data_IF_318124775104
#
_entry.id   IF_318124775104
#
_cell.length_a   1.000
_cell.length_b   1.000
_cell.length_c   1.000
_cell.angle_alpha   90.00
_cell.angle_beta   90.00
_cell.angle_gamma   90.00
#
_symmetry.space_group_name_H-M   'P 1'
#
loop_
_entity.id
_entity.type
_entity.pdbx_description
1 polymer ?
#
# COMPACT_ATOMS: atom_id res chain seq x y z
N UNK A 1 -12.77 -16.63 23.04
CA UNK A 1 -11.36 -16.19 24.24
C UNK A 1 -12.78 -15.25 25.15
N UNK A 2 -12.68 -15.63 25.94
CA UNK A 2 -13.08 -14.92 26.97
C UNK A 2 -12.98 -13.11 27.81
N UNK A 3 -13.10 -12.05 27.61
CA UNK A 3 -12.86 -11.31 27.70
C UNK A 3 -11.64 -11.75 29.66
N UNK A 4 -9.99 -11.04 28.47
CA UNK A 4 -9.41 -10.84 29.89
C UNK A 4 -9.54 -9.22 30.76
N UNK A 5 -8.57 -8.68 31.05
CA UNK A 5 -8.53 -7.47 32.13
C UNK A 5 -8.60 -6.19 31.10
N UNK A 6 -9.00 -6.76 29.56
CA UNK A 6 -9.24 -5.37 28.69
C UNK A 6 -10.74 -4.32 28.93
N UNK A 7 -10.19 -3.33 29.29
CA UNK A 7 -11.33 -2.38 29.54
C UNK A 7 -12.16 -1.98 27.91
N UNK A 8 -12.15 -2.10 26.70
CA UNK A 8 -12.13 -2.63 25.75
C UNK A 8 -12.24 -3.91 24.92
N UNK A 9 -13.55 -3.76 24.08
CA UNK A 9 -14.19 -5.78 23.03
C UNK A 9 -14.30 -4.47 21.94
N UNK A 10 -14.15 -5.27 20.94
CA UNK A 10 -14.14 -4.28 18.96
C UNK A 10 -15.02 -5.11 18.88
N UNK A 11 -16.14 -5.76 18.55
CA UNK A 11 -15.93 -7.13 18.16
C UNK A 11 -17.12 -6.53 16.78
N UNK A 12 -16.50 -7.12 15.79
CA UNK A 12 -17.56 -7.03 14.59
C UNK A 12 -18.48 -7.52 14.38
N UNK A 13 -19.49 -6.52 14.52
CA UNK A 13 -20.97 -6.44 14.10
C UNK A 13 -21.44 -6.13 12.74
N UNK A 14 -21.33 -5.71 11.80
CA UNK A 14 -21.20 -5.80 10.51
C UNK A 14 -20.31 -5.80 9.38
N UNK A 15 -20.32 -6.99 8.30
CA UNK A 15 -19.80 -6.74 7.30
C UNK A 15 -20.80 -6.70 5.74
N UNK A 16 -19.51 -5.72 4.93
CA UNK A 16 -20.40 -5.87 3.59
C UNK A 16 -19.28 -6.11 2.33
N UNK A 17 -19.82 -6.62 1.76
CA UNK A 17 -20.41 -7.62 1.06
C UNK A 17 -20.39 -9.09 2.26
N UNK A 18 -21.62 -9.61 2.07
CA UNK A 18 -21.87 -10.52 3.82
C UNK A 18 -21.92 -11.88 3.09
N UNK A 19 -20.50 -12.25 2.22
CA UNK A 19 -20.41 -13.22 1.60
C UNK A 19 -19.60 -14.38 2.83
N UNK A 20 -19.09 -15.68 2.18
CA UNK A 20 -18.57 -16.79 2.91
C UNK A 20 -17.93 -16.05 4.22
N UNK A 21 -16.66 -15.77 3.37
CA UNK A 21 -15.51 -15.09 3.72
C UNK A 21 -15.53 -14.03 5.10
N UNK A 22 -16.50 -13.28 4.53
CA UNK A 22 -17.11 -12.47 6.05
C UNK A 22 -17.76 -12.59 7.07
N UNK A 23 -18.62 -13.85 6.60
CA UNK A 23 -19.16 -14.70 7.70
C UNK A 23 -18.38 -14.80 8.84
N UNK A 24 -17.39 -15.60 8.82
CA UNK A 24 -16.52 -16.22 9.69
C UNK A 24 -15.87 -14.98 10.38
N UNK A 25 -16.11 -13.87 9.92
CA UNK A 25 -15.24 -12.87 10.84
C UNK A 25 -16.34 -11.96 11.50
N UNK A 26 -17.47 -12.12 11.50
CA UNK A 26 -18.62 -11.58 12.57
C UNK A 26 -18.36 -12.16 13.99
N UNK A 27 -18.36 -11.06 15.12
CA UNK A 27 -18.26 -11.58 16.27
C UNK A 27 -16.58 -11.45 16.82
N UNK A 28 -15.84 -11.87 15.60
CA UNK A 28 -14.44 -11.61 16.34
C UNK A 28 -14.23 -9.89 16.54
N UNK A 29 -13.63 -10.49 18.20
CA UNK A 29 -13.06 -9.40 18.69
C UNK A 29 -11.58 -8.67 18.56
N UNK A 30 -11.34 -7.62 17.41
CA UNK A 30 -10.37 -6.51 17.01
C UNK A 30 -9.27 -6.22 17.86
N UNK A 31 -10.07 -6.06 19.16
CA UNK A 31 -8.80 -5.73 19.88
C UNK A 31 -8.36 -6.98 20.73
N UNK A 32 -8.27 -8.23 19.99
CA UNK A 32 -7.84 -9.06 20.98
C UNK A 32 -6.32 -9.31 20.51
N UNK A 33 -6.22 -8.79 18.79
CA UNK A 33 -4.84 -8.65 17.98
C UNK A 33 -4.10 -7.38 18.55
N UNK A 34 -2.38 -7.48 18.88
CA UNK A 34 -1.87 -6.09 19.20
C UNK A 34 -2.17 -4.87 18.32
N UNK A 35 -1.72 -5.68 16.37
CA UNK A 35 -1.46 -4.36 16.12
C UNK A 35 -2.82 -3.61 15.36
N UNK A 36 -3.77 -4.78 15.44
CA UNK A 36 -5.44 -3.69 15.53
C UNK A 36 -5.82 -2.89 16.43
N UNK A 37 -5.36 -3.61 17.89
CA UNK A 37 -5.46 -2.52 19.46
C UNK A 37 -4.49 -1.68 19.14
N UNK A 38 -3.18 -1.33 18.55
CA UNK A 38 -2.04 -0.10 18.25
C UNK A 38 -3.29 1.01 17.59
N UNK A 39 -3.48 0.56 16.61
CA UNK A 39 -4.15 1.24 15.41
C UNK A 39 -5.69 2.01 15.83
N UNK A 40 -6.41 1.16 16.41
CA UNK A 40 -7.87 1.52 17.10
C UNK A 40 -7.33 2.47 17.84
N UNK A 41 -6.38 2.15 19.24
CA UNK A 41 -6.38 3.06 20.39
C UNK A 41 -5.91 4.76 19.51
N UNK A 42 -5.17 4.50 19.07
CA UNK A 42 -4.18 5.57 18.07
C UNK A 42 -5.35 6.35 16.84
N UNK A 43 -6.19 5.51 16.65
CA UNK A 43 -7.34 6.34 16.14
C UNK A 43 -8.65 7.21 16.87
N UNK A 44 -8.81 6.19 17.78
CA UNK A 44 -9.54 7.29 19.30
C UNK A 44 -8.61 8.63 19.97
N UNK A 45 -7.57 7.96 19.82
CA UNK A 45 -6.60 9.14 20.83
C UNK A 45 -6.68 10.32 19.85
N UNK A 46 -6.69 10.54 18.33
CA UNK A 46 -6.24 11.09 17.41
C UNK A 46 -7.54 11.73 16.80
N UNK A 47 -8.39 11.07 16.56
CA UNK A 47 -9.95 11.13 15.97
C UNK A 47 -9.57 10.90 14.21
N UNK A 48 -8.35 10.63 14.07
CA UNK A 48 -7.87 11.03 12.39
C UNK A 48 -7.94 8.97 12.29
N UNK A 49 -7.86 8.70 10.97
CA UNK A 49 -7.87 7.24 10.48
C UNK A 49 -6.40 6.67 10.66
N UNK A 50 -6.44 5.41 11.05
CA UNK A 50 -5.65 4.88 11.62
C UNK A 50 -5.06 3.46 10.84
N UNK A 51 -3.98 3.36 9.96
CA UNK A 51 -3.70 1.87 9.48
C UNK A 51 -2.92 0.82 10.84
N UNK A 52 -2.84 -0.21 10.11
CA UNK A 52 -2.32 -1.07 10.74
C UNK A 52 -1.28 -1.54 10.24
N UNK A 53 -0.18 -1.96 11.19
CA UNK A 53 1.14 -2.80 10.60
C UNK A 53 0.80 -4.06 9.57
N UNK A 54 1.74 -4.59 9.17
CA UNK A 54 1.19 -5.85 8.43
C UNK A 54 0.25 -7.17 9.59
N UNK A 55 -0.85 -7.56 8.98
CA UNK A 55 -1.63 -8.50 9.68
C UNK A 55 -2.09 -9.84 8.88
N UNK A 56 -2.40 -10.54 9.65
CA UNK A 56 -3.27 -11.74 8.85
C UNK A 56 -4.64 -11.31 8.76
N UNK A 57 -5.32 -11.46 7.84
CA UNK A 57 -6.87 -11.05 7.71
C UNK A 57 -7.45 -12.24 8.85
N UNK A 58 -8.76 -12.06 9.11
CA UNK A 58 -9.57 -13.04 9.83
C UNK A 58 -10.18 -13.34 8.57
N UNK A 59 -10.23 -12.96 7.32
CA UNK A 59 -11.13 -12.99 6.42
C UNK A 59 -10.63 -14.11 5.41
N UNK A 60 -9.21 -14.20 5.98
CA UNK A 60 -8.05 -15.84 4.72
C UNK A 60 -8.57 -17.07 5.14
N UNK A 61 -9.63 -17.58 4.22
CA UNK A 61 -10.36 -19.17 4.27
C UNK A 61 -9.61 -19.89 3.48
N UNK A 62 -8.42 -19.61 2.79
CA UNK A 62 -7.85 -20.05 1.70
C UNK A 62 -6.45 -20.59 2.45
N UNK A 63 -5.84 -21.53 1.25
CA UNK A 63 -4.40 -21.86 2.16
C UNK A 63 -3.55 -20.37 1.24
N UNK A 64 -3.65 -20.08 0.51
CA UNK A 64 -2.75 -18.84 -0.01
C UNK A 64 -3.20 -17.20 0.93
N UNK A 65 -2.15 -17.68 2.27
CA UNK A 65 -2.39 -16.38 2.99
C UNK A 65 -1.83 -15.29 2.63
N UNK A 66 -2.15 -14.62 2.34
CA UNK A 66 -1.68 -12.97 1.49
C UNK A 66 -1.50 -11.75 3.16
N UNK A 67 -0.23 -11.16 3.37
CA UNK A 67 -0.25 -10.38 4.11
C UNK A 67 -1.27 -9.27 3.96
N UNK A 68 -2.10 -8.53 4.97
CA UNK A 68 -2.93 -7.83 4.82
C UNK A 68 -2.52 -6.15 5.90
N UNK A 69 -3.80 -5.38 5.41
CA UNK A 69 -3.75 -4.42 6.69
C UNK A 69 -4.84 -4.07 7.18
N UNK A 70 -5.21 -3.18 7.97
CA UNK A 70 -6.81 -2.92 8.07
C UNK A 70 -6.42 -1.18 8.07
N UNK A 71 -7.75 -0.48 7.56
CA UNK A 71 -7.74 1.08 8.13
C UNK A 71 -8.69 0.90 8.76
N UNK A 72 -8.74 1.87 10.02
CA UNK A 72 -10.10 2.44 11.11
C UNK A 72 -10.17 3.77 10.91
N UNK A 73 -11.14 3.91 10.76
CA UNK A 73 -11.79 5.47 11.60
C UNK A 73 -12.69 5.68 12.59
N UNK A 74 -12.19 5.95 13.39
CA UNK A 74 -13.38 5.99 14.36
C UNK A 74 -14.89 6.69 14.25
N UNK A 75 -15.77 5.79 14.80
CA UNK A 75 -16.86 6.84 14.60
C UNK A 75 -17.29 7.66 15.73
N UNK A 76 -17.73 8.75 15.74
CA UNK A 76 -18.03 9.47 17.07
C UNK A 76 -19.40 9.21 17.22
N UNK A 77 -20.21 9.02 18.80
CA UNK A 77 -21.33 8.74 19.33
C UNK A 77 -21.87 9.49 18.38
N UNK A 78 -21.94 11.22 18.21
CA UNK A 78 -22.66 12.13 17.73
C UNK A 78 -23.31 11.63 16.40
N UNK A 79 -23.11 10.75 15.68
CA UNK A 79 -23.59 10.12 14.37
C UNK A 79 -25.37 9.65 14.93
N UNK A 80 -25.12 9.50 16.19
CA UNK A 80 -26.96 8.84 16.64
C UNK A 80 -27.20 9.31 17.90
N UNK A 81 -26.86 10.31 17.92
CA UNK A 81 -28.00 11.23 18.60
C UNK A 81 -27.72 10.65 20.27
N UNK A 82 -26.65 10.02 20.70
CA UNK A 82 -26.39 9.70 22.33
C UNK A 82 -25.42 10.44 22.84
N UNK A 83 -25.46 11.37 23.31
CA UNK A 83 -24.38 12.38 24.07
C UNK A 83 -24.00 12.26 25.35
N UNK A 84 -23.53 11.33 25.77
CA UNK A 84 -22.75 11.16 26.93
C UNK A 84 -22.22 9.43 27.32
N UNK A 85 -22.37 9.14 26.59
CA UNK A 85 -21.20 7.67 26.76
C UNK A 85 -20.09 7.23 25.78
N UNK A 86 -18.84 7.06 26.33
CA UNK A 86 -17.46 6.48 25.61
C UNK A 86 -17.80 5.17 24.86
N UNK A 87 -19.14 5.43 23.46
CA UNK A 87 -19.44 3.82 23.01
C UNK A 87 -19.16 4.62 21.52
N UNK A 88 -17.78 5.00 20.99
CA UNK A 88 -16.99 5.07 19.70
C UNK A 88 -17.16 3.45 19.47
N UNK A 89 -17.44 3.67 17.80
CA UNK A 89 -16.99 2.52 17.15
C UNK A 89 -16.46 2.72 15.96
N UNK A 90 -16.01 2.01 15.39
CA UNK A 90 -15.56 2.33 14.29
C UNK A 90 -16.00 1.57 12.94
N UNK A 91 -15.51 2.51 11.64
CA UNK A 91 -15.63 1.96 10.04
C UNK A 91 -14.20 1.60 10.05
N UNK A 92 -14.11 0.37 9.45
CA UNK A 92 -12.73 -0.09 8.87
C UNK A 92 -13.00 -0.97 7.36
N UNK A 93 -11.85 -0.92 7.03
CA UNK A 93 -11.58 -1.75 5.25
C UNK A 93 -10.41 -2.35 5.45
N UNK A 94 -10.57 -3.90 5.31
CA UNK A 94 -9.39 -4.34 5.52
C UNK A 94 -8.90 -4.50 3.88
N UNK A 95 -7.46 -4.56 3.68
CA UNK A 95 -6.90 -4.62 2.44
C UNK A 95 -5.89 -6.00 2.39
N UNK A 96 -5.83 -6.98 1.29
CA UNK A 96 -5.01 -7.64 0.95
C UNK A 96 -3.94 -7.01 0.42
N UNK A 97 -2.93 -6.84 0.30
CA UNK A 97 -1.66 -5.98 0.30
C UNK A 97 -1.55 -6.66 -1.40
N UNK A 98 -1.20 -7.93 -1.78
CA UNK A 98 -1.46 -8.38 -3.03
C UNK A 98 -2.10 -8.00 -4.22
N UNK A 99 -3.21 -8.05 -3.83
CA UNK A 99 -4.26 -7.84 -4.65
C UNK A 99 -4.94 -6.26 -4.83
N UNK A 100 -4.44 -5.33 -3.50
CA UNK A 100 -4.29 -4.16 -3.68
C UNK A 100 -3.02 -3.71 -4.76
N UNK A 101 -1.80 -3.90 -4.63
CA UNK A 101 -0.43 -3.84 -5.45
C UNK A 101 -0.85 -4.46 -7.02
N UNK A 102 -1.61 -5.52 -6.90
CA UNK A 102 -1.83 -6.54 -8.18
C UNK A 102 -2.97 -5.45 -9.09
N UNK A 103 -3.87 -4.86 -8.54
CA UNK A 103 -4.48 -4.15 -8.88
C UNK A 103 -3.96 -2.75 -9.46
N UNK A 104 -2.90 -2.29 -8.87
CA UNK A 104 -2.20 -0.76 -9.49
C UNK A 104 -1.46 -1.88 -10.50
N UNK A 105 -0.45 -2.38 -9.97
CA UNK A 105 0.02 -2.58 -11.44
C UNK A 105 -0.76 -2.82 -12.69
N UNK A 106 -1.77 -3.50 -12.72
CA UNK A 106 -2.33 -3.91 -13.93
C UNK A 106 -2.83 -2.55 -14.69
N UNK A 107 -3.04 -1.23 -14.10
CA UNK A 107 -3.09 -0.05 -14.67
C UNK A 107 -1.63 0.65 -15.12
N UNK A 108 -0.56 -0.12 -15.58
CA UNK A 108 0.75 0.27 -16.13
C UNK A 108 0.85 -0.91 -16.63
N UNK A 109 0.73 -1.25 -17.50
CA UNK A 109 0.94 -2.87 -18.37
C UNK A 109 1.99 -2.21 -19.13
N UNK A 110 3.01 -3.36 -18.92
CA UNK A 110 4.48 -3.48 -19.67
C UNK A 110 5.41 -2.77 -19.44
N UNK A 111 5.64 -2.16 -18.09
CA UNK A 111 5.99 -1.24 -16.86
C UNK A 111 7.07 -2.38 -16.37
N UNK A 112 8.60 -2.72 -17.27
CA UNK A 112 9.66 -3.44 -16.60
C UNK A 112 10.51 -3.05 -15.35
N UNK A 113 9.39 -3.12 -14.20
CA UNK A 113 10.22 -2.99 -12.89
C UNK A 113 9.19 -3.87 -12.11
N UNK A 114 10.34 -4.41 -10.97
CA UNK A 114 9.63 -4.48 -9.23
C UNK A 114 9.43 -3.57 -8.48
N UNK A 115 8.43 -4.62 -7.53
CA UNK A 115 7.74 -3.50 -6.48
C UNK A 115 7.94 -3.99 -5.03
N UNK A 116 8.59 -3.49 -4.57
CA UNK A 116 8.77 -4.09 -2.75
C UNK A 116 8.03 -2.45 -2.18
N UNK A 117 7.45 -3.13 -1.17
CA UNK A 117 6.69 -2.52 -0.16
C UNK A 117 6.60 -2.55 1.15
N UNK A 118 7.21 -1.74 2.12
CA UNK A 118 7.26 -2.07 3.45
C UNK A 118 6.77 -1.26 4.14
N UNK A 119 6.30 -1.51 5.80
CA UNK A 119 5.73 -0.57 6.65
C UNK A 119 7.22 0.10 7.28
N UNK A 120 7.39 1.02 7.13
CA UNK A 120 9.04 1.32 7.91
C UNK A 120 8.91 1.05 9.10
N UNK A 121 8.27 0.49 9.66
CA UNK A 121 7.61 0.19 11.33
C UNK A 121 8.22 -1.55 11.42
N UNK A 122 7.89 -1.95 10.38
CA UNK A 122 8.26 -3.62 10.42
C UNK A 122 8.57 -3.91 8.96
N UNK A 123 9.82 -3.71 8.81
CA UNK A 123 10.93 -3.45 7.32
C UNK A 123 11.03 -5.12 7.32
N UNK A 124 10.54 -5.75 7.78
CA UNK A 124 11.16 -7.59 7.49
C UNK A 124 9.92 -8.31 7.23
N UNK A 125 8.60 -7.09 7.26
CA UNK A 125 7.39 -7.82 6.77
C UNK A 125 6.80 -7.31 5.97
N UNK A 126 7.22 -7.59 4.80
CA UNK A 126 6.36 -6.86 3.13
C UNK A 126 5.23 -7.14 3.25
N UNK A 127 4.57 -6.22 3.08
CA UNK A 127 3.26 -5.71 3.07
C UNK A 127 3.14 -6.54 1.17
N UNK A 128 4.08 -6.53 0.64
CA UNK A 128 3.96 -6.93 -1.10
C UNK A 128 5.77 -6.91 -1.53
N UNK A 129 5.94 -7.71 -2.24
CA UNK A 129 6.83 -7.89 -2.89
C UNK A 129 7.23 -8.79 -4.38
N UNK A 130 7.71 -8.17 -5.20
CA UNK A 130 7.24 -9.36 -6.78
C UNK A 130 9.23 -9.21 -7.54
N UNK A 131 9.71 -8.73 -6.36
CA UNK A 131 11.36 -9.26 -6.80
C UNK A 131 11.60 -10.20 -7.35
N UNK A 132 12.64 -9.99 -8.23
CA UNK A 132 12.99 -11.39 -8.45
C UNK A 132 14.39 -12.04 -7.59
N UNK A 133 14.58 -13.00 -7.08
CA UNK A 133 15.32 -13.46 -6.23
C UNK A 133 16.48 -13.44 -6.58
N UNK A 134 17.30 -13.20 -7.71
CA UNK A 134 18.71 -12.44 -8.31
C UNK A 134 18.03 -11.27 -8.91
N UNK A 135 18.62 -10.27 -8.11
CA UNK A 135 18.53 -8.67 -9.08
C UNK A 135 20.27 -8.47 -9.45
N UNK A 136 20.29 -8.11 -10.92
CA UNK A 136 21.71 -7.73 -11.54
C UNK A 136 21.96 -6.65 -10.38
N UNK A 137 23.37 -6.37 -9.78
CA UNK A 137 23.84 -5.24 -8.88
C UNK A 137 24.07 -3.96 -10.27
N UNK A 138 23.79 -3.71 -11.24
CA UNK A 138 23.16 -2.90 -12.05
C UNK A 138 22.33 -1.85 -12.29
N UNK A 139 21.46 -3.01 -11.93
CA UNK A 139 19.87 -2.80 -11.28
C UNK A 139 19.11 -2.30 -10.49
N UNK A 140 19.95 -2.77 -9.17
CA UNK A 140 19.62 -2.90 -7.75
C UNK A 140 20.09 -1.42 -7.08
N UNK A 141 21.56 -0.95 -8.16
CA UNK A 141 22.05 0.33 -7.99
C UNK A 141 20.68 1.33 -8.62
N UNK A 142 19.90 1.03 -9.64
CA UNK A 142 18.84 1.87 -9.44
C UNK A 142 17.72 2.03 -9.24
N UNK A 143 17.74 1.30 -8.50
CA UNK A 143 16.31 1.49 -7.15
C UNK A 143 15.86 2.84 -6.33
N UNK A 144 14.53 2.62 -6.78
CA UNK A 144 14.01 3.79 -6.21
C UNK A 144 13.39 3.93 -4.94
N UNK A 145 13.67 4.83 -3.78
CA UNK A 145 12.51 4.31 -2.65
C UNK A 145 11.90 5.69 -2.34
N UNK A 146 10.83 5.14 -1.93
CA UNK A 146 10.02 6.62 -1.90
C UNK A 146 9.00 6.13 -0.27
N UNK A 147 8.68 6.97 0.14
CA UNK A 147 8.11 6.85 1.47
C UNK A 147 6.55 7.27 1.16
N UNK A 148 5.59 7.11 1.47
CA UNK A 148 4.06 7.33 1.02
C UNK A 148 3.30 7.45 2.45
N UNK A 149 2.91 8.06 3.09
CA UNK A 149 1.94 8.23 4.43
C UNK A 149 0.73 7.54 4.00
N UNK A 150 0.60 7.04 5.05
CA UNK A 150 -0.86 5.59 4.86
C UNK A 150 -1.50 5.79 6.33
N UNK A 151 -2.94 6.10 6.80
CA UNK A 151 -3.36 6.39 7.97
C UNK A 151 -2.59 6.41 8.95
N UNK A 152 -1.38 7.22 8.93
CA UNK A 152 -0.80 8.01 10.12
C UNK A 152 0.59 6.61 10.22
N UNK A 153 0.76 6.04 9.29
CA UNK A 153 2.20 4.99 9.04
C UNK A 153 3.22 5.59 7.67
N UNK A 154 3.69 4.79 7.79
CA UNK A 154 4.90 5.63 6.27
C UNK A 154 5.14 3.99 5.96
N UNK A 155 4.85 3.91 4.33
CA UNK A 155 5.53 3.12 3.20
C UNK A 155 6.26 3.32 2.74
N UNK A 156 7.30 2.92 2.93
CA UNK A 156 9.06 2.93 2.05
C UNK A 156 8.43 1.58 0.74
N UNK A 157 7.86 2.41 -0.44
CA UNK A 157 8.09 1.83 -1.64
C UNK A 157 9.24 1.76 -2.94
N UNK A 158 10.07 0.50 -2.95
CA UNK A 158 10.69 0.78 -3.48
C UNK A 158 10.78 0.13 -4.81
N UNK A 159 11.05 0.49 -5.85
CA UNK A 159 10.87 -0.04 -7.39
C UNK A 159 12.24 0.08 -8.00
N UNK A 160 12.42 -1.20 -8.43
CA UNK A 160 13.88 -1.88 -9.00
C UNK A 160 13.26 -1.84 -10.29
N UNK A 161 14.17 -1.24 -11.82
CA UNK A 161 13.94 -1.95 -13.03
C UNK A 161 14.48 -3.06 -13.11
N UNK A 162 13.20 -3.95 -13.74
CA UNK A 162 13.73 -5.30 -15.18
C UNK A 162 14.72 -5.13 -15.23
N UNK A 163 15.09 -6.75 -15.84
CA UNK A 163 15.64 -6.75 -17.06
C UNK A 163 15.08 -6.19 -18.66
N UNK A 164 15.43 -5.19 -19.14
CA UNK A 164 14.83 -4.66 -20.26
C UNK A 164 14.08 -3.49 -20.50
N UNK A 165 14.14 -3.13 -19.00
CA UNK A 165 14.11 -1.44 -18.58
C UNK A 165 15.18 -0.57 -19.53
N UNK A 166 14.74 -0.33 -20.90
CA UNK A 166 15.35 0.97 -20.83
C UNK A 166 15.00 2.46 -20.76
N UNK A 167 15.53 2.45 -19.09
CA UNK A 167 15.18 3.99 -19.02
C UNK A 167 15.79 4.77 -19.81
N UNK A 168 15.25 6.06 -19.71
CA UNK A 168 15.87 7.40 -20.36
C UNK A 168 17.18 7.61 -20.48
N UNK A 169 18.01 6.14 -20.46
CA UNK A 169 19.46 5.98 -20.50
C UNK A 169 19.82 5.43 -22.42
N UNK A 170 18.81 4.93 -22.93
CA UNK A 170 18.56 4.65 -24.51
C UNK A 170 19.79 6.12 -25.47
N UNK A 171 20.33 6.44 -24.69
CA UNK A 171 21.75 7.75 -25.15
C UNK A 171 21.16 7.97 -26.87
N UNK A 172 21.10 6.95 -27.12
CA UNK A 172 21.13 6.56 -28.97
C UNK A 172 19.70 6.99 -28.95
N UNK A 173 18.42 7.22 -28.94
CA UNK A 173 17.45 7.99 -28.93
C UNK A 173 17.64 9.67 -29.11
N UNK A 174 18.21 9.37 -27.51
CA UNK A 174 18.53 11.12 -27.33
C UNK A 174 19.34 12.11 -28.27
N UNK A 175 20.76 11.31 -28.65
CA UNK A 175 21.64 11.71 -29.36
C UNK A 175 21.08 11.52 -30.86
N UNK A 176 20.37 10.61 -31.19
CA UNK A 176 19.48 10.80 -32.74
C UNK A 176 18.64 12.12 -33.13
N UNK A 177 17.79 12.68 -31.68
CA UNK A 177 17.00 13.03 -31.61
C UNK A 177 17.68 14.86 -31.31
N UNK A 178 19.25 14.87 -30.41
CA UNK A 178 20.17 15.80 -30.94
C UNK A 178 20.57 16.29 -32.32
N UNK A 179 21.41 15.00 -32.55
CA UNK A 179 21.91 15.31 -33.77
C UNK A 179 20.84 15.31 -35.17
N UNK A 180 19.55 15.19 -35.30
CA UNK A 180 18.74 15.38 -36.46
C UNK A 180 18.20 16.73 -35.93
N UNK A 181 17.96 17.43 -34.63
CA UNK A 181 17.74 18.65 -34.16
C UNK A 181 18.74 19.70 -35.16
N UNK A 182 20.09 19.52 -34.73
CA UNK A 182 21.27 20.07 -34.89
C UNK A 182 21.39 20.08 -36.45
N UNK A 183 21.02 18.91 -37.13
CA UNK A 183 20.96 19.15 -38.87
C UNK A 183 19.76 20.30 -39.66
N UNK A 184 18.76 19.94 -38.92
CA UNK A 184 17.80 20.89 -39.29
C UNK A 184 18.04 22.14 -38.50
N UNK A 185 18.72 22.96 -38.00
CA UNK A 185 18.96 24.06 -37.72
C UNK A 185 20.15 24.39 -38.87
N UNK A 186 21.38 23.68 -39.02
CA UNK A 186 22.35 23.57 -39.82
C UNK A 186 21.69 24.17 -41.40
N UNK A 187 20.68 23.33 -41.69
CA UNK A 187 19.86 23.29 -42.82
C UNK A 187 19.23 24.30 -43.70
N UNK A 188 18.41 24.94 -42.35
CA UNK A 188 17.61 26.14 -42.65
C UNK A 188 18.30 27.66 -42.45
N UNK A 189 19.74 27.29 -41.67
CA UNK A 189 20.24 28.54 -41.48
C UNK A 189 21.34 28.73 -42.89
N UNK A 190 21.30 27.30 -43.33
CA UNK A 190 22.33 27.37 -44.98
C UNK A 190 21.09 27.96 -45.78
N UNK A 191 19.74 27.77 -45.90
CA UNK A 191 19.03 28.16 -47.00
C UNK A 191 18.82 29.44 -46.87
N UNK A 192 18.92 29.94 -45.63
CA UNK A 192 18.69 31.67 -45.50
C UNK A 192 19.87 32.29 -45.76
N UNK A 193 21.17 32.18 -46.13
CA UNK A 193 22.66 33.14 -46.55
C UNK A 193 22.61 33.07 -48.03
N UNK A 194 22.10 32.08 -48.66
CA UNK A 194 22.17 31.81 -50.28
C UNK A 194 20.99 32.99 -50.61
#
# INVERSE_FOLDING_TARGET
RPPGDQPFVGPIVMLEPLDERNRHALGYDMFSEPARREAMTAALETGEPRATGPVELVQEITDEKQTGFLIYIPTHARLFGRSEQRDGGFVYAPFRAGDLHAAVLATLPGLPMSLRTVDALAPDQPLFDNSPADIPPHLAAQAITREIPIAGRRWQMTMTPAPGFSGWRDRSASLMVGVLSLLLVIAVGGATWS
#
